data_IF_317722765966
#
_entry.id   IF_317722765966
#
_cell.length_a   1.000
_cell.length_b   1.000
_cell.length_c   1.000
_cell.angle_alpha   90.00
_cell.angle_beta   90.00
_cell.angle_gamma   90.00
#
_symmetry.space_group_name_H-M   'P 1'
#
loop_
_entity.id
_entity.type
_entity.pdbx_description
1 polymer ?
#
# COMPACT_ATOMS: atom_id res chain seq x y z
N UNK A 1 -1.91 -9.56 -20.65
CA UNK A 1 -2.86 -8.73 -20.08
C UNK A 1 -1.95 -7.98 -19.22
N UNK A 2 -2.19 -6.53 -18.78
CA UNK A 2 -1.49 -5.41 -18.34
C UNK A 2 -1.58 -5.31 -16.85
N UNK A 3 -0.73 -4.39 -15.74
CA UNK A 3 -1.17 -4.32 -14.30
C UNK A 3 -2.83 -3.61 -14.38
N UNK A 4 -3.08 -2.37 -15.23
CA UNK A 4 -3.88 -1.22 -15.27
C UNK A 4 -5.70 -2.29 -15.74
N UNK A 5 -5.15 -3.10 -16.54
CA UNK A 5 -6.73 -4.07 -17.00
C UNK A 5 -6.92 -4.22 -15.64
N UNK A 6 -5.73 -4.97 -15.25
CA UNK A 6 -6.21 -6.34 -13.43
C UNK A 6 -6.80 -5.03 -13.06
N UNK A 7 -6.21 -4.30 -12.48
CA UNK A 7 -6.84 -3.10 -11.41
C UNK A 7 -8.31 -2.98 -11.76
N UNK A 8 -8.34 -2.24 -13.52
CA UNK A 8 -9.64 -1.89 -13.56
C UNK A 8 -11.03 -3.58 -13.66
N UNK A 9 -10.30 -4.01 -13.81
CA UNK A 9 -11.61 -5.64 -13.65
C UNK A 9 -11.53 -6.04 -12.01
N UNK A 10 -10.52 -5.72 -11.19
CA UNK A 10 -10.71 -5.67 -9.61
C UNK A 10 -11.91 -4.38 -9.13
N UNK A 11 -11.51 -3.75 -9.61
CA UNK A 11 -12.55 -2.51 -8.71
C UNK A 11 -13.57 -2.90 -9.59
N UNK A 12 -14.23 -3.59 -10.57
CA UNK A 12 -15.12 -3.75 -10.95
C UNK A 12 -16.21 -4.55 -9.71
N UNK A 13 -15.53 -5.39 -9.27
CA UNK A 13 -15.96 -6.29 -7.91
C UNK A 13 -16.82 -5.34 -6.96
N UNK A 14 -17.86 -6.06 -6.72
CA UNK A 14 -18.75 -5.86 -5.39
C UNK A 14 -17.37 -5.67 -4.34
N UNK A 15 -17.78 -4.90 -2.98
CA UNK A 15 -16.99 -4.70 -2.08
C UNK A 15 -16.64 -6.16 -1.10
N UNK A 16 -17.50 -6.95 -1.19
CA UNK A 16 -17.22 -8.01 -0.46
C UNK A 16 -16.32 -8.90 -1.30
N UNK A 17 -16.28 -9.19 -2.73
CA UNK A 17 -15.44 -9.75 -3.13
C UNK A 17 -14.06 -9.02 -3.29
N UNK A 18 -14.10 -7.44 -3.80
CA UNK A 18 -12.75 -6.89 -3.77
C UNK A 18 -12.31 -7.07 -2.15
N UNK A 19 -12.42 -7.06 -1.13
CA UNK A 19 -11.96 -7.38 0.07
C UNK A 19 -11.41 -8.21 0.12
N UNK A 20 -11.59 -9.95 -0.26
CA UNK A 20 -11.77 -10.96 -0.74
C UNK A 20 -10.35 -11.52 -1.38
N UNK A 21 -10.57 -10.77 -2.23
CA UNK A 21 -9.29 -10.66 -3.49
C UNK A 21 -8.25 -10.00 -2.76
N UNK A 22 -8.12 -9.06 -2.07
CA UNK A 22 -7.17 -7.87 -1.57
C UNK A 22 -6.48 -8.85 -0.06
N UNK A 23 -7.30 -9.28 0.58
CA UNK A 23 -6.99 -10.07 1.71
C UNK A 23 -6.22 -11.51 1.14
N UNK A 24 -6.17 -12.06 -0.48
CA UNK A 24 -6.06 -13.38 -0.78
C UNK A 24 -4.36 -12.57 -1.53
N UNK A 25 -4.19 -11.53 -2.12
CA UNK A 25 -3.16 -11.02 -2.59
C UNK A 25 -2.07 -10.52 -1.44
N UNK A 26 -2.97 -10.09 -0.40
CA UNK A 26 -1.75 -9.82 0.96
C UNK A 26 -1.09 -11.02 1.54
N UNK A 27 -2.06 -11.95 1.49
CA UNK A 27 -1.31 -13.59 2.02
C UNK A 27 -0.30 -14.06 0.76
N UNK A 28 -0.58 -13.75 -0.01
CA UNK A 28 0.35 -14.32 -1.20
C UNK A 28 1.65 -13.09 -1.44
N UNK A 29 2.01 -12.61 -0.49
CA UNK A 29 3.23 -11.52 -0.18
C UNK A 29 4.05 -12.00 1.27
N UNK A 30 3.04 -12.61 1.89
CA UNK A 30 3.56 -12.88 3.58
C UNK A 30 4.11 -14.27 2.74
N UNK A 31 4.20 -14.99 1.81
CA UNK A 31 4.99 -16.06 1.16
C UNK A 31 6.53 -15.85 0.78
N UNK A 32 6.90 -14.52 0.51
CA UNK A 32 7.84 -13.92 -0.30
C UNK A 32 9.10 -14.42 1.14
N UNK A 33 10.56 -14.35 0.49
CA UNK A 33 11.59 -14.49 1.00
C UNK A 33 12.05 -12.76 1.64
N UNK A 34 13.15 -12.87 2.26
CA UNK A 34 13.41 -11.25 3.08
C UNK A 34 14.15 -10.45 2.13
N UNK A 35 14.96 -11.57 0.82
CA UNK A 35 15.60 -10.73 0.17
C UNK A 35 14.72 -10.35 -0.77
N UNK A 36 13.43 -10.76 -1.49
CA UNK A 36 12.36 -10.24 -2.23
C UNK A 36 11.65 -9.23 -1.46
N UNK A 37 11.17 -9.08 -0.30
CA UNK A 37 10.35 -8.43 0.28
C UNK A 37 11.29 -6.85 0.59
N UNK A 38 12.79 -7.05 0.97
CA UNK A 38 13.29 -6.10 0.86
C UNK A 38 13.63 -5.02 -0.15
N UNK A 39 13.69 -6.05 -1.40
CA UNK A 39 14.19 -5.09 -2.38
C UNK A 39 12.69 -4.85 -3.09
N UNK A 40 11.18 -5.20 -2.68
CA UNK A 40 10.25 -4.51 -3.14
C UNK A 40 9.97 -3.35 -2.24
N UNK A 41 10.19 -3.36 -0.86
CA UNK A 41 10.44 -1.54 -0.31
C UNK A 41 11.05 -0.82 -0.20
N UNK A 42 12.36 -1.20 -0.83
CA UNK A 42 13.48 -0.62 -1.33
C UNK A 42 13.14 0.25 -2.56
N UNK A 43 12.38 -0.43 -3.58
CA UNK A 43 11.69 0.14 -5.04
C UNK A 43 10.49 1.29 -4.57
N UNK A 44 9.50 0.98 -3.51
CA UNK A 44 8.57 1.64 -2.97
C UNK A 44 8.85 2.97 -2.11
N UNK A 45 10.07 2.55 -1.40
CA UNK A 45 10.55 4.01 -0.73
C UNK A 45 11.25 4.70 -1.62
N UNK A 46 12.00 4.47 -3.05
CA UNK A 46 12.64 5.07 -3.70
C UNK A 46 11.26 6.06 -4.75
N UNK A 47 10.03 5.38 -5.11
CA UNK A 47 9.22 5.53 -5.93
C UNK A 47 8.40 6.63 -4.97
N UNK A 48 8.22 6.48 -3.45
CA UNK A 48 7.53 7.54 -2.89
C UNK A 48 8.31 8.48 -2.07
N UNK A 49 9.59 8.40 -2.23
CA UNK A 49 10.71 9.48 -2.41
C UNK A 49 10.11 10.61 -3.41
N UNK A 50 10.30 9.96 -4.62
CA UNK A 50 10.36 10.61 -5.74
C UNK A 50 8.98 11.94 -5.71
N UNK A 51 7.83 10.96 -5.20
CA UNK A 51 6.28 11.25 -5.45
C UNK A 51 6.12 12.41 -4.53
N UNK A 52 6.85 12.65 -3.41
CA UNK A 52 7.26 13.57 -2.13
C UNK A 52 8.07 14.85 -3.09
N UNK A 53 8.79 14.46 -3.81
CA UNK A 53 10.02 15.26 -4.34
C UNK A 53 8.94 16.48 -5.78
N UNK A 54 8.12 15.82 -6.28
CA UNK A 54 7.31 15.73 -7.02
C UNK A 54 5.73 16.51 -6.45
N UNK A 55 5.71 16.62 -5.32
CA UNK A 55 4.50 17.22 -4.38
C UNK A 55 3.19 16.63 -5.07
N UNK A 56 3.36 15.55 -5.83
CA UNK A 56 2.02 14.49 -6.20
C UNK A 56 1.62 13.22 -5.07
N UNK A 57 2.67 13.71 -4.19
CA UNK A 57 2.12 12.59 -2.76
C UNK A 57 1.16 13.48 -1.97
N UNK A 58 0.43 12.55 -1.19
CA UNK A 58 -0.38 13.94 -0.15
C UNK A 58 0.86 13.14 1.21
N UNK A 59 0.97 14.54 1.98
CA UNK A 59 1.63 14.31 3.24
C UNK A 59 0.84 14.59 4.65
N UNK A 60 1.36 13.76 5.62
CA UNK A 60 0.42 14.28 6.95
C UNK A 60 1.81 14.61 7.93
N UNK A 61 1.61 15.45 8.56
CA UNK A 61 2.20 15.87 9.62
C UNK A 61 2.33 15.17 10.27
N UNK A 62 3.80 14.84 11.16
CA UNK A 62 4.19 13.40 11.81
C UNK A 62 3.33 14.06 13.53
N UNK A 63 3.53 15.24 14.03
CA UNK A 63 2.82 15.67 14.51
C UNK A 63 1.26 15.29 15.23
N UNK A 64 0.75 15.18 13.75
CA UNK A 64 -0.46 14.95 13.98
C UNK A 64 -1.24 13.20 13.96
N UNK A 65 0.09 12.88 13.41
CA UNK A 65 -0.13 10.81 13.60
C UNK A 65 0.16 10.75 14.38
N UNK A 66 1.21 11.32 15.53
CA UNK A 66 1.65 10.89 17.12
C UNK A 66 0.38 11.25 18.24
N UNK A 67 -0.21 12.69 17.45
CA UNK A 67 -1.70 12.30 18.39
C UNK A 67 -2.53 11.73 18.45
N UNK A 68 -2.95 11.40 17.33
CA UNK A 68 -3.96 10.39 16.89
C UNK A 68 -3.37 9.20 17.52
N UNK A 69 -2.60 8.72 17.57
CA UNK A 69 -1.95 7.08 17.83
C UNK A 69 -1.98 6.99 19.13
N UNK A 70 -1.60 8.42 19.95
CA UNK A 70 -2.04 8.23 21.32
C UNK A 70 -3.40 8.28 21.82
N UNK A 71 -4.44 9.01 21.15
CA UNK A 71 -5.83 8.64 21.62
C UNK A 71 -6.32 7.30 21.06
N UNK A 72 -6.07 7.01 20.47
CA UNK A 72 -6.50 5.72 19.99
C UNK A 72 -5.77 4.65 21.09
N UNK A 73 -4.72 4.94 21.84
CA UNK A 73 -3.93 3.89 23.44
C UNK A 73 -4.88 4.10 24.12
N UNK A 74 -5.72 5.27 24.56
CA UNK A 74 -5.87 5.48 25.55
C UNK A 74 -7.71 5.09 25.94
#
# INVERSE_FOLDING_TARGET
MKLEELENEALKLNPNLRAKLAEKLLHSLESLTEDENERLWAEKCLRRNEELEKGTATERPGEDVLRDAKVRLS
#
